data_IF_830329413653
#
_entry.id   IF_830329413653
#
_cell.length_a   1.000
_cell.length_b   1.000
_cell.length_c   1.000
_cell.angle_alpha   90.00
_cell.angle_beta   90.00
_cell.angle_gamma   90.00
#
_symmetry.space_group_name_H-M   'P 1'
#
loop_
_entity.id
_entity.type
_entity.pdbx_description
1 polymer ?
#
# COMPACT_ATOMS: atom_id res chain seq x y z
N UNK A 1 17.08 16.53 1.24
CA UNK A 1 16.30 16.02 0.22
C UNK A 1 15.11 16.63 0.74
N UNK A 2 14.11 16.81 -0.41
CA UNK A 2 12.67 17.29 -0.24
C UNK A 2 11.58 16.59 0.14
N UNK A 3 10.86 16.74 1.30
CA UNK A 3 9.61 15.70 1.53
C UNK A 3 8.70 15.82 0.18
N UNK A 4 9.09 15.13 -0.53
CA UNK A 4 7.87 14.83 -1.53
C UNK A 4 6.56 13.68 -1.87
N UNK A 5 6.80 12.73 -0.85
CA UNK A 5 5.48 11.60 -0.72
C UNK A 5 4.91 11.70 0.79
N UNK A 6 3.87 11.47 0.83
CA UNK A 6 3.15 11.41 2.02
C UNK A 6 2.22 9.85 2.02
N UNK A 7 2.94 8.74 3.44
CA UNK A 7 1.91 7.72 3.54
C UNK A 7 1.27 7.60 4.74
N UNK A 8 -0.25 7.31 4.68
CA UNK A 8 -1.19 7.08 5.17
C UNK A 8 -1.36 5.71 5.69
N UNK A 9 -1.36 5.57 6.79
CA UNK A 9 -1.19 4.38 7.48
C UNK A 9 -2.52 4.15 8.03
N UNK A 10 -3.69 3.10 8.17
CA UNK A 10 -4.81 3.03 8.16
C UNK A 10 -5.48 1.52 8.68
N UNK A 11 -4.72 1.07 9.70
CA UNK A 11 -4.76 -0.16 10.44
C UNK A 11 -5.93 -1.08 10.16
N UNK A 12 -6.98 -0.77 9.82
CA UNK A 12 -8.32 -1.35 10.28
C UNK A 12 -8.86 -2.92 9.06
N UNK A 13 -8.89 -3.95 8.91
CA UNK A 13 -9.36 -4.68 8.61
C UNK A 13 -10.47 -5.28 8.95
N UNK A 14 -11.81 -5.61 7.77
CA UNK A 14 -13.31 -6.43 8.40
C UNK A 14 -12.36 -7.82 8.77
N UNK A 15 -11.72 -8.51 8.37
CA UNK A 15 -10.94 -9.71 8.64
C UNK A 15 -9.12 -9.44 8.27
N UNK A 16 -8.92 -9.92 8.85
CA UNK A 16 -7.10 -10.14 8.65
C UNK A 16 -6.73 -11.66 7.99
N UNK A 17 -6.05 -11.36 6.60
CA UNK A 17 -6.13 -12.60 5.60
C UNK A 17 -4.81 -13.38 6.31
N UNK A 18 -5.29 -14.15 5.72
CA UNK A 18 -4.05 -15.86 6.79
C UNK A 18 -2.64 -15.52 6.41
N UNK A 19 -2.52 -14.85 5.47
CA UNK A 19 -1.43 -14.94 4.96
C UNK A 19 -0.33 -13.45 5.58
N UNK A 20 -1.39 -12.05 5.64
CA UNK A 20 -1.21 -11.14 5.91
C UNK A 20 -0.13 -10.82 7.53
N UNK A 21 0.76 -10.00 7.42
CA UNK A 21 1.44 -9.51 8.55
C UNK A 21 1.96 -8.11 8.84
N UNK A 22 0.97 -7.16 8.31
CA UNK A 22 0.91 -5.90 8.43
C UNK A 22 0.42 -5.88 9.21
N UNK A 23 1.23 -4.50 10.68
CA UNK A 23 0.20 -4.04 11.54
C UNK A 23 -1.03 -3.78 11.16
N UNK A 24 -2.60 -4.29 11.45
CA UNK A 24 -3.35 -4.39 11.10
C UNK A 24 -4.61 -4.94 12.16
N UNK A 25 -5.74 -4.89 12.41
CA UNK A 25 -6.08 -4.72 13.60
C UNK A 25 -8.12 -5.22 12.88
N UNK A 26 -8.55 -6.25 13.22
CA UNK A 26 -10.55 -6.38 13.82
C UNK A 26 -10.66 -6.54 14.30
N UNK A 27 -11.81 -6.03 14.54
CA UNK A 27 -12.54 -5.23 15.33
C UNK A 27 -13.91 -6.42 15.32
N UNK A 28 -14.75 -6.36 16.55
CA UNK A 28 -15.94 -6.86 16.25
C UNK A 28 -16.58 -5.60 15.93
N UNK A 29 -17.90 -5.96 14.84
CA UNK A 29 -18.61 -5.10 14.96
C UNK A 29 -19.08 -3.87 14.82
N UNK A 30 -19.14 -4.07 16.35
CA UNK A 30 -19.96 -3.01 17.57
C UNK A 30 -18.97 -2.16 17.88
N UNK A 31 -17.29 -2.27 17.98
CA UNK A 31 -16.42 -1.99 18.39
C UNK A 31 -15.58 -1.36 17.48
N UNK A 32 -15.96 -1.40 15.90
CA UNK A 32 -15.17 -0.56 14.91
C UNK A 32 -15.29 0.48 14.58
N UNK A 33 -17.13 1.07 14.45
CA UNK A 33 -16.94 2.23 14.74
C UNK A 33 -16.16 3.85 15.23
N UNK A 34 -16.14 3.28 16.45
CA UNK A 34 -15.57 3.58 17.46
C UNK A 34 -14.07 3.87 17.85
N UNK A 35 -13.41 2.98 17.39
CA UNK A 35 -12.28 2.45 16.72
C UNK A 35 -11.57 3.47 16.10
N UNK A 36 -12.40 3.67 14.92
CA UNK A 36 -12.10 4.66 13.70
C UNK A 36 -12.06 6.02 13.50
N UNK A 37 -13.36 6.13 14.69
CA UNK A 37 -13.80 7.39 15.04
C UNK A 37 -12.52 8.37 16.01
N UNK A 38 -12.23 7.43 17.08
CA UNK A 38 -10.65 7.74 17.60
C UNK A 38 -9.33 7.40 16.68
N UNK A 39 -9.11 6.61 16.33
CA UNK A 39 -8.04 6.47 15.45
C UNK A 39 -7.86 8.03 13.97
N UNK A 40 -9.07 8.01 13.71
CA UNK A 40 -9.31 9.22 12.86
C UNK A 40 -9.02 10.87 13.44
N UNK A 41 -9.56 10.94 14.42
CA UNK A 41 -9.67 12.30 15.22
C UNK A 41 -8.00 12.28 15.63
N UNK A 42 -7.08 11.25 15.68
CA UNK A 42 -5.76 11.64 15.70
C UNK A 42 -4.74 11.82 14.73
N UNK A 43 -4.98 11.21 13.40
CA UNK A 43 -4.99 10.91 12.34
C UNK A 43 -5.36 12.93 11.96
N UNK A 44 -6.42 13.45 11.97
CA UNK A 44 -6.67 14.39 11.23
C UNK A 44 -5.99 15.79 12.73
N UNK A 45 -5.83 15.70 13.72
CA UNK A 45 -4.51 16.11 14.50
C UNK A 45 -3.03 16.30 14.19
N UNK A 46 -3.06 15.01 13.75
CA UNK A 46 -1.33 15.03 13.04
C UNK A 46 -1.21 15.27 11.89
N UNK A 47 -2.42 15.53 11.26
CA UNK A 47 -2.09 16.06 9.34
C UNK A 47 -2.01 17.69 9.37
N UNK A 48 -2.80 18.35 10.70
CA UNK A 48 -3.24 19.28 11.42
C UNK A 48 -1.55 20.09 11.02
N UNK A 49 -0.73 19.25 12.18
CA UNK A 49 0.30 19.38 12.94
C UNK A 49 1.47 19.70 11.67
N UNK A 50 1.24 18.46 10.62
CA UNK A 50 2.32 18.48 9.58
C UNK A 50 1.99 19.62 8.30
N UNK A 51 1.01 20.16 8.54
CA UNK A 51 0.52 21.63 7.67
C UNK A 51 0.86 22.43 8.18
N UNK A 52 0.64 22.87 9.42
CA UNK A 52 1.47 23.88 10.79
C UNK A 52 2.89 24.52 10.40
N UNK A 53 3.48 22.83 10.25
CA UNK A 53 5.22 22.68 10.50
C UNK A 53 5.46 22.77 8.85
N UNK A 54 4.72 23.19 7.98
CA UNK A 54 4.91 23.22 6.57
C UNK A 54 5.74 21.98 6.04
N UNK A 55 5.43 20.94 6.55
CA UNK A 55 5.84 19.51 6.43
C UNK A 55 4.95 19.11 4.95
N UNK A 56 3.89 19.84 4.66
CA UNK A 56 3.31 19.08 3.21
C UNK A 56 3.76 20.15 1.90
N UNK A 57 4.33 20.97 2.04
CA UNK A 57 4.24 22.09 0.97
C UNK A 57 5.30 21.28 -0.23
N UNK A 58 5.62 20.52 -0.20
CA UNK A 58 6.02 19.93 -1.26
C UNK A 58 6.00 18.50 -1.91
N UNK A 59 4.82 17.94 -0.89
CA UNK A 59 4.29 16.38 -1.06
C UNK A 59 4.00 16.53 -2.57
N UNK A 60 3.88 15.60 -3.45
CA UNK A 60 3.56 15.34 -4.72
C UNK A 60 2.97 14.22 -4.89
N UNK A 61 3.11 13.51 -4.16
CA UNK A 61 2.44 11.70 -4.38
C UNK A 61 1.76 11.80 -2.65
N UNK A 62 0.75 10.63 -2.47
CA UNK A 62 -0.06 10.21 -1.49
C UNK A 62 -0.22 9.04 -1.69
N UNK A 63 -0.24 8.01 -0.59
CA UNK A 63 -0.67 6.85 -0.67
C UNK A 63 -1.59 6.51 1.16
N UNK A 64 -1.99 6.05 0.77
CA UNK A 64 -3.34 5.83 1.76
C UNK A 64 -3.24 4.30 1.82
N UNK A 65 -2.59 3.86 2.76
CA UNK A 65 -2.86 1.85 2.66
C UNK A 65 -2.44 1.54 4.26
N UNK A 66 -2.44 -0.30 4.24
CA UNK A 66 -1.68 -1.13 5.66
C UNK A 66 -3.01 -1.51 5.89
N UNK A 67 -4.06 -1.65 6.26
CA UNK A 67 -4.93 -2.33 6.52
C UNK A 67 -6.01 -2.57 5.39
N UNK A 68 -6.89 -1.71 5.60
CA UNK A 68 -8.11 -1.68 4.47
C UNK A 68 -8.87 -0.41 4.59
N UNK A 69 -7.70 0.79 4.16
CA UNK A 69 -8.23 1.90 4.33
C UNK A 69 -10.00 2.42 3.78
N UNK A 70 -10.25 2.08 2.42
CA UNK A 70 -11.79 1.50 2.15
C UNK A 70 -12.69 1.61 3.46
N UNK A 71 -12.54 0.52 4.23
CA UNK A 71 -13.06 0.38 5.54
C UNK A 71 -13.74 1.35 6.22
N UNK A 72 -13.01 2.97 5.99
CA UNK A 72 -12.96 3.80 7.23
C UNK A 72 -14.17 4.83 6.46
N UNK A 73 -14.87 4.51 5.24
CA UNK A 73 -15.91 5.45 4.40
C UNK A 73 -15.89 6.84 4.36
N UNK A 74 -17.01 7.34 5.17
CA UNK A 74 -16.79 8.77 4.80
C UNK A 74 -14.92 9.25 5.88
N UNK A 75 -15.15 8.71 6.79
CA UNK A 75 -13.18 9.22 7.33
C UNK A 75 -12.35 9.19 6.66
N UNK A 76 -12.32 8.53 5.65
CA UNK A 76 -11.29 8.37 4.35
C UNK A 76 -11.07 9.72 4.00
N UNK A 77 -12.55 9.58 3.15
CA UNK A 77 -13.23 10.94 2.44
C UNK A 77 -12.46 12.33 3.51
N UNK A 78 -13.04 12.27 3.96
CA UNK A 78 -12.72 13.71 4.85
C UNK A 78 -10.93 13.76 5.25
N UNK A 79 -10.32 12.64 5.14
CA UNK A 79 -8.93 12.49 5.45
C UNK A 79 -7.91 13.39 3.98
N UNK A 80 -8.80 12.44 2.95
CA UNK A 80 -8.34 13.02 1.62
C UNK A 80 -8.59 14.30 1.15
N UNK A 81 -10.06 14.68 1.85
CA UNK A 81 -10.14 16.25 1.40
C UNK A 81 -9.18 17.14 1.90
N UNK A 82 -8.76 17.05 3.38
CA UNK A 82 -7.73 17.94 4.21
C UNK A 82 -6.45 17.66 4.03
N UNK A 83 -6.16 16.36 3.08
CA UNK A 83 -4.88 16.31 2.67
C UNK A 83 -4.84 17.06 1.23
N UNK A 84 -5.93 16.93 0.30
CA UNK A 84 -5.76 17.38 -0.73
C UNK A 84 -6.09 19.03 -0.57
N UNK A 85 -6.45 19.80 0.27
CA UNK A 85 -6.58 21.26 0.41
C UNK A 85 -5.14 21.49 0.88
N UNK A 86 -3.94 21.04 1.63
CA UNK A 86 -2.94 21.06 1.88
C UNK A 86 -1.71 21.08 1.12
N UNK A 87 -2.31 19.84 0.12
CA UNK A 87 -0.89 19.86 -0.75
C UNK A 87 -0.97 19.17 -2.48
N UNK A 88 -2.00 19.17 -2.84
CA UNK A 88 -2.40 19.22 -4.02
C UNK A 88 -1.71 18.03 -5.09
N UNK A 89 -1.50 16.40 -4.32
CA UNK A 89 -0.46 15.67 -5.13
C UNK A 89 -0.95 15.66 -6.34
N UNK A 90 -0.13 15.12 -7.52
CA UNK A 90 -0.52 14.52 -8.93
C UNK A 90 -0.59 13.28 -8.66
N UNK A 91 -0.54 12.44 -7.76
CA UNK A 91 -1.07 11.25 -7.84
C UNK A 91 -1.66 11.08 -6.18
N UNK A 92 -3.17 10.37 -5.80
CA UNK A 92 -3.16 10.28 -4.48
C UNK A 92 -3.92 8.82 -4.68
N UNK A 93 -2.78 7.59 -4.17
CA UNK A 93 -3.63 6.40 -4.31
C UNK A 93 -4.29 6.11 -2.84
N UNK A 94 -5.31 5.63 -2.98
CA UNK A 94 -5.82 4.95 -1.55
C UNK A 94 -6.04 3.35 -1.78
N UNK A 95 -5.78 2.51 -1.32
CA UNK A 95 -6.15 0.89 -1.08
C UNK A 95 -7.39 0.75 -0.47
N UNK A 96 -8.39 -0.17 -1.65
CA UNK A 96 -9.25 -0.63 -1.32
C UNK A 96 -9.50 -2.16 -1.45
N UNK A 97 -10.28 -3.03 -0.53
CA UNK A 97 -10.57 -4.43 -0.86
C UNK A 97 -12.26 -4.69 -1.13
N UNK A 98 -12.28 -5.13 -2.47
CA UNK A 98 -13.36 -5.42 -3.10
C UNK A 98 -14.69 -5.49 -2.47
N UNK A 99 -14.75 -6.07 -1.02
CA UNK A 99 -16.19 -6.23 -0.33
C UNK A 99 -16.53 -4.68 -0.22
N UNK A 100 -15.32 -3.69 0.47
CA UNK A 100 -15.58 -2.36 1.33
C UNK A 100 -15.54 -1.29 0.50
N UNK A 101 -15.37 -1.54 -0.87
CA UNK A 101 -14.95 -0.26 -1.61
C UNK A 101 -16.97 -0.46 -2.80
N UNK A 102 -17.97 0.94 -2.35
CA UNK A 102 -18.97 0.88 -3.30
C UNK A 102 -18.65 2.22 -4.28
N UNK A 103 -19.69 2.16 -5.16
CA UNK A 103 -19.40 3.05 -5.72
C UNK A 103 -19.66 4.83 -5.64
N UNK A 104 -20.25 5.00 -4.52
CA UNK A 104 -20.83 6.20 -3.30
C UNK A 104 -19.35 6.12 -2.73
N UNK A 105 -18.69 5.27 -1.93
CA UNK A 105 -17.50 6.10 -1.14
C UNK A 105 -16.30 6.10 -2.79
N UNK A 106 -16.26 5.29 -3.68
CA UNK A 106 -15.38 5.76 -5.38
C UNK A 106 -15.33 7.09 -5.62
N UNK A 107 -16.97 7.52 -5.87
CA UNK A 107 -17.08 8.78 -6.54
C UNK A 107 -16.52 9.70 -5.30
N UNK A 108 -16.93 9.65 -4.00
CA UNK A 108 -16.56 10.47 -3.07
C UNK A 108 -15.26 10.97 -2.70
N UNK A 109 -14.38 9.68 -2.60
CA UNK A 109 -13.18 9.92 -2.63
C UNK A 109 -12.32 10.60 -4.14
N UNK A 110 -12.95 10.14 -4.98
CA UNK A 110 -12.33 11.01 -6.36
C UNK A 110 -12.63 12.31 -5.99
N UNK A 111 -13.89 13.16 -5.80
CA UNK A 111 -14.21 14.31 -5.58
C UNK A 111 -13.71 14.72 -4.37
N UNK A 112 -12.92 14.10 -3.13
CA UNK A 112 -11.80 14.51 -2.28
C UNK A 112 -10.43 14.76 -3.01
N UNK A 113 -10.17 14.31 -4.50
CA UNK A 113 -8.87 14.58 -4.52
C UNK A 113 -7.90 13.26 -4.93
N UNK A 114 -8.79 12.27 -4.36
CA UNK A 114 -8.18 10.42 -4.82
C UNK A 114 -7.86 10.12 -6.62
N UNK A 115 -6.70 10.33 -7.11
CA UNK A 115 -6.37 9.82 -8.33
C UNK A 115 -6.44 8.40 -9.04
N UNK A 116 -6.31 7.75 -8.01
CA UNK A 116 -6.07 6.32 -8.17
C UNK A 116 -6.47 5.36 -6.57
N UNK A 117 -7.16 3.97 -6.92
CA UNK A 117 -7.78 2.87 -6.29
C UNK A 117 -6.51 1.74 -6.24
N UNK A 118 -5.98 1.35 -5.49
CA UNK A 118 -5.05 -0.01 -5.52
C UNK A 118 -6.11 -0.81 -5.11
N UNK A 119 -6.69 -2.21 -5.28
CA UNK A 119 -7.60 -3.05 -5.14
C UNK A 119 -7.18 -4.53 -4.81
N UNK A 120 -7.01 -4.77 -3.52
CA UNK A 120 -6.80 -6.36 -3.03
C UNK A 120 -7.12 -7.62 -4.02
N UNK A 121 -7.45 -7.58 -4.98
CA UNK A 121 -7.90 -8.78 -6.06
C UNK A 121 -7.19 -9.73 -5.66
N UNK A 122 -6.07 -10.61 -5.25
CA UNK A 122 -5.10 -11.43 -5.40
C UNK A 122 -5.44 -12.58 -6.16
N UNK A 123 -6.54 -13.07 -6.52
CA UNK A 123 -6.63 -14.36 -7.80
C UNK A 123 -8.27 -14.24 -7.71
N UNK A 124 -8.37 -14.50 -8.81
CA UNK A 124 -9.86 -14.70 -9.48
C UNK A 124 -10.53 -16.26 -9.20
N UNK A 125 -9.82 -17.20 -8.67
CA UNK A 125 -10.52 -18.49 -8.34
C UNK A 125 -10.87 -18.14 -6.31
N UNK A 126 -12.12 -18.22 -6.19
CA UNK A 126 -12.86 -18.62 -5.30
C UNK A 126 -12.43 -19.08 -4.31
N UNK A 127 -11.91 -20.56 -4.56
CA UNK A 127 -11.65 -21.36 -3.60
C UNK A 127 -9.72 -21.07 -3.18
N UNK A 128 -9.17 -20.61 -3.81
CA UNK A 128 -7.47 -19.67 -3.63
C UNK A 128 -7.98 -19.02 -2.81
N UNK A 129 -9.21 -17.89 -3.17
CA UNK A 129 -9.23 -16.80 -2.06
C UNK A 129 -10.15 -17.28 -0.77
N UNK A 130 -10.79 -17.69 -0.59
CA UNK A 130 -11.17 -18.98 0.39
C UNK A 130 -10.17 -19.21 1.06
N UNK A 131 -9.10 -20.08 1.01
CA UNK A 131 -7.82 -20.61 1.08
C UNK A 131 -7.41 -19.67 1.77
N UNK A 132 -6.80 -18.41 0.84
CA UNK A 132 -6.22 -16.96 1.70
C UNK A 132 -6.90 -15.95 2.79
N UNK A 133 -8.19 -16.56 2.94
CA UNK A 133 -8.88 -16.09 4.04
C UNK A 133 -9.71 -14.40 2.80
N UNK A 134 -9.72 -14.64 2.42
CA UNK A 134 -10.08 -13.57 1.95
C UNK A 134 -12.12 -13.30 2.04
N UNK A 135 -12.66 -12.68 1.68
CA UNK A 135 -13.99 -12.71 2.41
C UNK A 135 -15.03 -12.11 0.98
N UNK A 136 -14.43 -11.45 -0.27
CA UNK A 136 -14.86 -11.31 -1.58
C UNK A 136 -14.54 -12.60 -2.11
N UNK A 137 -15.45 -12.51 -3.49
CA UNK A 137 -15.48 -13.62 -4.56
C UNK A 137 -14.71 -12.65 -5.81
N UNK A 138 -14.85 -13.53 -7.04
CA UNK A 138 -14.34 -12.84 -8.58
C UNK A 138 -15.05 -12.14 -8.67
N UNK A 139 -15.99 -12.38 -8.61
CA UNK A 139 -17.30 -11.21 -9.09
C UNK A 139 -17.28 -9.68 -8.60
N UNK A 140 -17.09 -9.96 -7.48
CA UNK A 140 -16.90 -8.38 -6.52
C UNK A 140 -15.43 -8.09 -7.08
N UNK A 141 -14.94 -8.45 -7.13
CA UNK A 141 -13.11 -8.32 -7.73
C UNK A 141 -13.26 -7.57 -8.89
N UNK A 142 -13.49 -8.37 -9.86
CA UNK A 142 -14.25 -7.86 -11.25
C UNK A 142 -15.25 -6.33 -11.09
N UNK A 143 -16.70 -6.28 -10.38
CA UNK A 143 -17.56 -5.04 -9.88
C UNK A 143 -16.51 -3.84 -9.03
N UNK A 144 -15.75 -4.31 -8.44
CA UNK A 144 -15.16 -3.21 -8.41
C UNK A 144 -13.92 -2.81 -9.27
N UNK A 145 -13.31 -3.31 -10.21
CA UNK A 145 -12.69 -2.64 -11.24
C UNK A 145 -13.44 -1.80 -11.84
N UNK A 146 -14.43 -2.76 -12.22
CA UNK A 146 -15.18 -1.59 -13.09
C UNK A 146 -16.00 -0.25 -11.67
N UNK A 147 -16.21 -0.60 -11.15
CA UNK A 147 -16.66 0.97 -9.96
C UNK A 147 -15.95 1.44 -10.47
N UNK A 148 -14.97 1.50 -9.87
CA UNK A 148 -13.27 2.19 -10.15
C UNK A 148 -13.37 3.16 -11.71
N UNK A 149 -13.46 2.52 -12.44
CA UNK A 149 -13.62 3.44 -13.94
C UNK A 149 -14.37 3.65 -14.14
N UNK A 150 -15.44 3.49 -13.49
CA UNK A 150 -17.03 4.10 -13.92
C UNK A 150 -16.73 5.39 -13.09
N UNK A 151 -16.33 6.02 -12.23
CA UNK A 151 -16.12 7.04 -11.58
C UNK A 151 -14.90 7.71 -12.13
N UNK A 152 -13.56 7.28 -13.34
CA UNK A 152 -12.72 8.12 -13.85
C UNK A 152 -11.60 8.13 -12.85
N UNK A 153 -11.80 7.17 -12.20
CA UNK A 153 -10.21 6.92 -11.52
C UNK A 153 -9.29 5.77 -11.55
N UNK A 154 -7.78 6.04 -11.68
CA UNK A 154 -6.97 5.33 -12.20
C UNK A 154 -7.17 3.45 -11.55
N UNK A 155 -7.46 2.30 -12.01
CA UNK A 155 -7.06 1.59 -11.24
C UNK A 155 -6.17 0.35 -11.20
N UNK A 156 -5.64 -0.48 -10.02
CA UNK A 156 -4.39 -0.60 -10.22
C UNK A 156 -5.14 -2.20 -9.51
N UNK A 157 -4.82 -3.56 -9.55
CA UNK A 157 -5.02 -4.61 -9.18
C UNK A 157 -3.81 -5.46 -8.89
N UNK A 158 -3.99 -5.77 -7.10
CA UNK A 158 -2.84 -6.84 -6.79
C UNK A 158 -2.67 -7.66 -6.86
N UNK A 159 -2.40 -8.87 -7.45
CA UNK A 159 -1.89 -10.08 -7.61
C UNK A 159 -1.10 -10.99 -7.03
N UNK A 160 -1.98 -12.05 -6.67
CA UNK A 160 -0.46 -13.32 -6.19
C UNK A 160 -1.00 -14.41 -6.42
N UNK A 161 0.74 -15.17 -6.56
CA UNK A 161 0.86 -15.97 -7.38
C UNK A 161 1.89 -17.35 -6.04
N UNK A 162 1.50 -18.11 -6.76
CA UNK A 162 2.12 -19.64 -5.50
C UNK A 162 1.12 -19.48 -4.08
N UNK A 163 -0.27 -19.43 -3.88
CA UNK A 163 -1.29 -19.51 -2.92
C UNK A 163 -1.70 -21.15 -2.61
N UNK A 164 -1.96 -21.91 -2.04
CA UNK A 164 -2.62 -22.56 -1.96
C UNK A 164 -3.50 -23.43 -2.33
N UNK A 165 -3.32 -24.32 -3.20
CA UNK A 165 -3.76 -24.96 -4.58
C UNK A 165 -4.02 -24.46 -5.84
N UNK A 166 -3.01 -23.34 -5.88
CA UNK A 166 -3.23 -22.60 -7.19
C UNK A 166 -2.41 -23.55 -8.02
N UNK A 167 -3.06 -23.33 -9.07
CA UNK A 167 -2.63 -24.00 -10.38
C UNK A 167 -1.94 -23.19 -11.42
N UNK A 168 -1.37 -23.49 -12.69
CA UNK A 168 -1.22 -22.58 -13.71
C UNK A 168 -2.38 -22.47 -14.72
N UNK A 169 -3.10 -23.25 -14.66
CA UNK A 169 -4.41 -22.83 -15.40
C UNK A 169 -5.32 -21.89 -14.51
N UNK A 170 -5.60 -21.69 -13.47
CA UNK A 170 -6.22 -20.98 -12.54
C UNK A 170 -5.29 -19.85 -12.58
N UNK A 171 -4.06 -19.74 -12.71
CA UNK A 171 -3.64 -18.37 -12.29
C UNK A 171 -3.74 -17.93 -13.72
N UNK A 172 -3.53 -18.57 -14.95
CA UNK A 172 -3.68 -18.07 -16.42
C UNK A 172 -5.70 -17.31 -16.31
N UNK A 173 -6.63 -18.39 -16.08
CA UNK A 173 -7.24 -17.30 -15.89
C UNK A 173 -7.32 -16.68 -15.14
N UNK A 174 -6.99 -16.28 -14.01
CA UNK A 174 -7.07 -14.70 -12.79
C UNK A 174 -6.50 -13.76 -13.97
N UNK A 175 -5.21 -14.16 -14.66
CA UNK A 175 -4.33 -13.17 -15.40
C UNK A 175 -5.42 -12.77 -16.56
N UNK A 176 -6.47 -13.55 -17.41
CA UNK A 176 -7.04 -13.25 -18.43
C UNK A 176 -7.99 -12.47 -18.40
N UNK A 177 -9.08 -12.77 -16.73
CA UNK A 177 -10.41 -11.73 -16.74
C UNK A 177 -9.60 -11.06 -15.84
N UNK A 178 -8.52 -10.44 -15.57
CA UNK A 178 -8.16 -9.34 -14.57
C UNK A 178 -7.41 -8.53 -16.04
N UNK A 179 -7.14 -8.78 -17.34
CA UNK A 179 -6.85 -8.09 -18.35
C UNK A 179 -7.71 -8.08 -19.26
N UNK A 180 -8.57 -8.65 -19.28
CA UNK A 180 -10.35 -8.25 -19.90
C UNK A 180 -11.13 -6.97 -19.25
N UNK A 181 -10.74 -6.93 -17.76
CA UNK A 181 -11.28 -5.97 -16.74
C UNK A 181 -10.70 -4.93 -16.94
N UNK A 182 -9.34 -5.07 -17.48
CA UNK A 182 -8.71 -3.48 -18.59
C UNK A 182 -8.17 -2.87 -17.21
N UNK A 183 -7.23 -2.79 -16.43
CA UNK A 183 -7.19 -2.02 -14.78
C UNK A 183 -5.50 -1.06 -15.56
N UNK A 184 -5.59 0.06 -15.33
CA UNK A 184 -4.24 1.02 -15.41
C UNK A 184 -2.80 0.27 -15.05
N UNK A 185 -2.81 -0.57 -13.92
CA UNK A 185 -1.80 -0.89 -13.56
C UNK A 185 -1.88 -2.62 -13.02
N UNK A 186 -0.86 -3.53 -12.46
CA UNK A 186 -0.96 -4.61 -12.09
C UNK A 186 0.11 -4.64 -10.98
N UNK A 187 0.14 -5.57 -9.90
CA UNK A 187 0.99 -5.49 -9.07
C UNK A 187 0.96 -7.00 -8.78
N UNK A 188 2.27 -7.88 -9.51
CA UNK A 188 2.25 -9.17 -9.25
C UNK A 188 3.30 -9.71 -8.11
N UNK A 189 2.72 -10.20 -6.68
CA UNK A 189 3.90 -10.64 -6.01
C UNK A 189 3.78 -12.28 -5.58
N UNK A 190 4.93 -12.92 -5.80
CA UNK A 190 5.03 -13.95 -5.24
C UNK A 190 4.51 -14.26 -3.68
N UNK A 191 3.42 -15.62 -3.03
CA UNK A 191 3.36 -15.92 -1.89
C UNK A 191 4.86 -15.58 -0.81
N UNK A 192 4.10 -14.61 0.32
CA UNK A 192 5.83 -15.06 0.92
C UNK A 192 4.99 -15.93 2.28
N UNK A 193 5.94 -16.62 2.96
CA UNK A 193 5.10 -16.81 4.48
C UNK A 193 5.84 -16.05 5.46
N UNK A 194 5.24 -15.38 5.86
CA UNK A 194 5.53 -14.51 7.65
C UNK A 194 5.69 -15.32 8.62
N UNK A 195 6.35 -15.53 9.48
CA UNK A 195 5.89 -15.73 10.48
C UNK A 195 4.93 -15.37 11.41
N UNK A 196 4.29 -16.27 12.44
CA UNK A 196 3.13 -15.79 13.44
C UNK A 196 1.99 -15.35 12.21
N UNK A 197 1.80 -15.25 10.68
CA UNK A 197 0.77 -15.66 10.20
C UNK A 197 -0.47 -16.76 10.51
N UNK A 198 -1.44 -16.64 10.36
CA UNK A 198 -2.04 -18.22 10.25
C UNK A 198 -1.91 -18.95 9.29
N UNK A 199 -1.37 -18.31 8.19
CA UNK A 199 -0.58 -18.86 6.64
C UNK A 199 0.68 -19.94 7.49
N UNK A 200 1.46 -19.40 8.01
CA UNK A 200 2.49 -19.86 7.99
C UNK A 200 2.66 -21.08 9.25
N UNK A 201 1.44 -21.17 10.33
CA UNK A 201 1.15 -22.10 11.04
C UNK A 201 0.09 -23.01 10.97
N UNK A 202 -0.30 -22.75 9.37
CA UNK A 202 -1.20 -24.01 8.55
C UNK A 202 0.11 -24.87 8.03
N UNK A 203 1.20 -24.24 6.97
CA UNK A 203 2.23 -24.74 6.74
C UNK A 203 3.03 -25.62 7.76
N UNK A 204 2.74 -25.51 8.54
CA UNK A 204 3.91 -25.95 9.78
C UNK A 204 3.96 -27.27 10.48
N UNK A 205 1.75 -27.20 9.86
CA UNK A 205 1.08 -28.61 10.40
C UNK A 205 1.14 -29.73 8.46
N UNK A 206 1.06 -28.73 7.69
CA UNK A 206 1.30 -29.79 6.43
C UNK A 206 1.94 -28.42 5.28
N UNK A 207 3.21 -29.20 5.22
CA UNK A 207 4.22 -28.73 4.41
C UNK A 207 3.92 -28.62 2.81
N UNK A 208 2.74 -29.53 2.72
CA UNK A 208 2.10 -29.47 1.38
C UNK A 208 1.40 -28.13 0.69
N UNK A 209 1.26 -26.91 1.95
CA UNK A 209 0.96 -26.49 1.51
C UNK A 209 1.72 -24.99 1.52
N UNK A 210 2.94 -25.01 1.61
CA UNK A 210 4.68 -24.89 1.35
C UNK A 210 3.99 -23.49 0.34
N UNK A 211 4.41 -22.96 -0.52
CA UNK A 211 4.77 -21.85 -1.52
C UNK A 211 5.93 -23.18 -2.21
N UNK A 212 5.63 -23.50 -3.68
CA UNK A 212 6.72 -23.60 -4.43
C UNK A 212 7.04 -22.58 -5.33
N UNK A 213 8.99 -22.48 -5.18
CA UNK A 213 9.43 -20.88 -5.31
C UNK A 213 9.49 -21.23 -6.86
N UNK A 214 10.23 -22.57 -7.26
CA UNK A 214 10.02 -23.26 -9.16
C UNK A 214 8.71 -22.79 -9.90
N UNK A 215 7.27 -22.76 -9.22
CA UNK A 215 5.99 -22.32 -9.56
C UNK A 215 6.05 -20.84 -9.71
N UNK A 216 6.03 -20.47 -8.92
CA UNK A 216 6.02 -18.89 -8.16
C UNK A 216 6.70 -18.31 -9.48
N UNK A 217 8.12 -18.47 -9.73
CA UNK A 217 8.89 -18.10 -11.03
C UNK A 217 8.24 -18.17 -12.40
N UNK A 218 7.94 -19.57 -12.57
CA UNK A 218 7.37 -19.79 -14.27
C UNK A 218 5.20 -18.70 -13.57
N UNK A 219 4.74 -18.62 -12.79
CA UNK A 219 3.39 -17.98 -12.57
C UNK A 219 4.40 -16.60 -13.08
N UNK A 220 5.32 -15.89 -12.72
CA UNK A 220 5.68 -14.34 -12.64
C UNK A 220 6.15 -14.01 -14.09
N UNK A 221 6.87 -15.55 -14.59
CA UNK A 221 7.13 -15.39 -16.20
C UNK A 221 5.81 -15.16 -17.12
N UNK A 222 4.76 -16.26 -16.82
CA UNK A 222 3.77 -16.32 -17.41
C UNK A 222 3.23 -14.54 -17.19
N UNK A 223 3.12 -14.30 -16.33
CA UNK A 223 2.20 -12.81 -15.57
C UNK A 223 3.50 -11.97 -16.32
N UNK A 224 4.82 -11.76 -16.53
CA UNK A 224 5.35 -10.78 -17.35
C UNK A 224 5.34 -10.74 -18.78
N UNK A 225 4.69 -12.23 -19.79
CA UNK A 225 4.33 -11.95 -20.80
C UNK A 225 3.32 -11.86 -21.26
N UNK A 226 2.28 -12.19 -20.58
CA UNK A 226 0.82 -12.13 -20.89
C UNK A 226 0.44 -10.24 -20.56
N UNK A 227 0.95 -9.79 -19.51
CA UNK A 227 0.90 -8.09 -19.07
C UNK A 227 1.59 -7.79 -20.56
N UNK A 228 2.44 -7.65 -20.77
CA UNK A 228 3.45 -7.03 -21.90
C UNK A 228 3.02 -6.83 -22.96
N UNK A 229 2.51 -8.39 -23.14
CA UNK A 229 1.52 -8.65 -24.81
C UNK A 229 0.19 -8.00 -24.72
N UNK A 230 -0.30 -7.64 -23.61
CA UNK A 230 -1.71 -6.73 -23.59
C UNK A 230 -0.80 -5.03 -23.27
N UNK A 231 0.28 -4.84 -23.65
CA UNK A 231 0.55 -3.83 -23.64
C UNK A 231 1.16 -2.91 -22.13
N UNK A 232 0.97 -3.42 -21.29
CA UNK A 232 1.83 -3.31 -19.69
C UNK A 232 3.24 -3.57 -19.74
N UNK A 233 3.99 -2.71 -19.27
CA UNK A 233 5.70 -2.37 -19.31
C UNK A 233 5.59 -2.85 -18.12
N UNK A 234 6.51 -3.39 -17.74
CA UNK A 234 7.56 -3.49 -16.08
C UNK A 234 8.13 -1.88 -16.46
N UNK A 235 7.89 -1.66 -14.42
CA UNK A 235 8.95 -0.62 -14.30
C UNK A 235 9.96 -0.29 -13.10
N UNK A 236 9.14 -1.64 -12.50
CA UNK A 236 9.98 -2.37 -11.13
C UNK A 236 9.27 -3.82 -11.01
N UNK A 237 9.87 -4.47 -10.23
CA UNK A 237 10.21 -5.62 -9.74
C UNK A 237 8.86 -6.52 -9.89
N UNK A 238 7.59 -5.82 -9.19
CA UNK A 238 6.52 -6.61 -9.13
C UNK A 238 5.64 -6.05 -9.89
N UNK A 239 5.49 -4.44 -10.17
CA UNK A 239 4.04 -3.46 -10.98
C UNK A 239 4.79 -3.43 -12.51
N UNK A 240 3.42 -3.93 -13.22
CA UNK A 240 3.35 -3.50 -14.73
C UNK A 240 2.13 -2.01 -15.15
N UNK A 241 2.38 -1.23 -16.00
CA UNK A 241 1.51 -0.76 -16.12
C UNK A 241 1.42 -0.03 -17.56
N UNK A 242 0.30 0.56 -17.69
CA UNK A 242 0.16 1.44 -19.23
C UNK A 242 0.76 2.52 -18.98
N UNK A 243 1.05 2.81 -20.24
CA UNK A 243 1.87 4.31 -20.15
C UNK A 243 1.52 5.56 -19.69
N UNK A 244 2.03 5.66 -18.41
CA UNK A 244 2.16 7.50 -17.64
C UNK A 244 0.95 6.87 -16.82
N UNK A 245 0.72 5.49 -16.36
CA UNK A 245 0.16 5.15 -15.23
C UNK A 245 0.89 4.33 -13.91
N UNK A 246 2.37 4.28 -14.38
CA UNK A 246 3.29 3.99 -13.08
C UNK A 246 2.70 4.47 -12.10
N UNK A 247 3.46 3.90 -10.45
CA UNK A 247 2.94 4.54 -9.69
C UNK A 247 3.92 5.73 -8.96
N UNK A 248 3.64 6.46 -9.33
CA UNK A 248 5.03 7.71 -8.63
C UNK A 248 5.45 7.55 -7.04
N UNK A 249 4.42 7.71 -6.72
CA UNK A 249 4.24 6.95 -4.92
C UNK A 249 5.42 6.03 -4.82
N UNK A 250 5.71 4.57 -5.70
CA UNK A 250 6.12 3.56 -5.30
C UNK A 250 7.45 4.29 -5.87
N UNK A 251 7.77 4.55 -7.76
CA UNK A 251 8.86 5.13 -7.70
C UNK A 251 9.68 6.44 -6.94
N UNK A 252 8.78 7.10 -6.04
CA UNK A 252 9.64 8.20 -5.02
C UNK A 252 10.30 7.19 -4.31
N UNK A 253 9.99 5.79 -3.53
CA UNK A 253 10.84 5.37 -2.61
C UNK A 253 11.86 4.96 -3.29
N UNK A 254 11.45 3.99 -4.34
CA UNK A 254 12.59 3.19 -5.26
C UNK A 254 13.55 4.06 -5.82
N UNK A 255 13.78 5.47 -5.91
CA UNK A 255 14.53 6.14 -6.19
C UNK A 255 15.32 7.74 -4.82
N UNK A 256 14.67 6.63 -3.57
CA UNK A 256 15.19 7.74 -2.36
C UNK A 256 15.14 8.96 -2.38
N UNK A 257 13.28 8.96 -2.39
CA UNK A 257 13.01 10.51 -1.87
C UNK A 257 12.46 10.82 -0.69
N UNK A 258 12.71 11.62 -0.12
CA UNK A 258 12.18 12.12 1.31
C UNK A 258 10.69 11.46 1.57
N UNK A 259 10.33 11.15 2.28
CA UNK A 259 8.90 10.71 2.55
C UNK A 259 8.30 10.98 4.20
N UNK A 260 7.61 11.34 4.43
CA UNK A 260 6.58 11.64 5.82
C UNK A 260 5.64 10.62 5.92
N UNK A 261 5.44 9.62 6.92
CA UNK A 261 4.70 8.48 7.55
C UNK A 261 3.68 9.34 8.47
N UNK A 262 2.44 9.00 8.42
CA UNK A 262 1.30 9.36 9.10
C UNK A 262 0.22 8.38 9.64
N UNK A 263 0.35 7.97 10.62
CA UNK A 263 -0.52 7.06 11.36
C UNK A 263 0.20 5.78 12.08
N UNK A 264 -0.09 5.25 12.87
CA UNK A 264 0.98 3.94 13.58
C UNK A 264 1.47 3.26 12.54
N UNK A 265 2.05 2.68 12.97
CA UNK A 265 3.17 2.02 11.98
C UNK A 265 4.04 2.41 10.55
N UNK A 266 3.42 3.86 10.45
CA UNK A 266 3.79 4.37 9.14
C UNK A 266 5.27 4.99 9.22
N UNK A 267 6.01 4.31 8.09
CA UNK A 267 7.43 5.10 8.21
C UNK A 267 7.88 6.81 7.39
N UNK A 268 8.29 6.79 7.77
CA UNK A 268 9.19 8.13 7.36
C UNK A 268 10.88 8.59 6.85
N UNK A 269 11.01 8.73 6.03
CA UNK A 269 12.29 8.99 5.63
C UNK A 269 12.75 10.17 5.18
N UNK A 270 13.71 10.93 6.26
CA UNK A 270 13.73 12.76 6.62
C UNK A 270 16.06 12.58 6.24
N UNK A 271 16.18 13.66 5.33
CA UNK A 271 17.48 14.17 5.83
C UNK A 271 17.87 15.26 7.21
N UNK A 272 18.92 15.04 7.15
CA UNK A 272 19.60 15.95 8.43
C UNK A 272 18.93 17.37 8.11
N UNK A 273 18.72 17.84 7.47
CA UNK A 273 18.26 19.52 7.30
C UNK A 273 16.61 19.29 7.40
N UNK A 274 15.73 18.56 6.82
CA UNK A 274 14.46 18.15 6.92
C UNK A 274 13.71 17.87 8.06
N UNK A 275 14.85 16.86 9.19
CA UNK A 275 14.68 16.20 10.68
C UNK A 275 14.75 17.65 11.07
N UNK A 276 15.86 18.81 11.40
CA UNK A 276 16.10 19.31 12.11
C UNK A 276 14.93 20.38 11.99
N UNK A 277 14.71 20.81 10.63
CA UNK A 277 13.07 21.82 10.61
C UNK A 277 12.07 21.23 11.19
N UNK A 278 11.63 20.00 11.36
CA UNK A 278 10.70 18.97 11.73
C UNK A 278 10.33 18.46 12.83
N UNK A 279 11.75 18.39 13.91
CA UNK A 279 12.00 18.00 15.29
C UNK A 279 10.85 17.87 15.74
N UNK A 280 9.97 18.84 16.00
CA UNK A 280 9.07 19.44 16.72
C UNK A 280 7.80 18.22 16.68
N UNK A 281 7.66 17.80 15.50
CA UNK A 281 6.75 16.64 14.90
C UNK A 281 6.86 15.22 15.69
N UNK A 282 8.00 15.06 16.26
CA UNK A 282 8.44 13.94 16.45
C UNK A 282 9.06 13.52 18.07
N UNK A 283 8.36 14.06 18.66
CA UNK A 283 8.38 13.84 20.60
C UNK A 283 9.24 12.53 21.08
N UNK A 284 10.48 13.15 21.55
CA UNK A 284 11.41 11.89 22.17
C UNK A 284 12.38 11.64 21.23
N UNK A 285 12.36 11.84 19.73
CA UNK A 285 13.48 12.02 18.87
C UNK A 285 14.05 13.22 19.07
N UNK A 286 15.61 12.49 19.50
CA UNK A 286 16.28 13.37 19.37
C UNK A 286 18.05 13.38 18.01
N UNK A 287 17.92 14.00 17.69
CA UNK A 287 19.76 13.98 16.55
C UNK A 287 20.50 13.20 17.47
N UNK A 288 21.25 12.27 17.18
CA UNK A 288 22.18 11.51 17.24
C UNK A 288 23.28 11.87 16.04
N UNK A 289 24.25 12.69 17.08
CA UNK A 289 25.79 12.21 16.20
C UNK A 289 25.82 13.31 14.65
N UNK A 290 26.18 12.71 13.87
CA UNK A 290 26.59 12.64 12.44
C UNK A 290 26.07 12.19 11.86
N UNK A 291 24.57 12.29 11.25
CA UNK A 291 23.51 11.30 10.04
C UNK A 291 23.24 12.00 9.13
N UNK A 292 23.06 10.96 8.17
CA UNK A 292 22.74 11.58 6.78
C UNK A 292 21.32 11.74 6.38
N UNK A 293 20.77 10.76 7.03
CA UNK A 293 19.09 10.54 7.21
C UNK A 293 19.09 9.64 8.40
N UNK A 294 17.18 9.64 8.65
CA UNK A 294 16.88 9.52 9.17
C UNK A 294 15.40 8.96 8.70
N UNK A 295 15.56 7.31 9.43
CA UNK A 295 13.63 6.15 9.18
C UNK A 295 13.26 6.76 10.52
N UNK A 296 12.16 7.16 10.44
CA UNK A 296 11.12 7.43 11.78
C UNK A 296 9.75 6.12 11.54
N UNK A 297 9.53 5.15 12.96
CA UNK A 297 8.51 5.18 12.78
C UNK A 297 7.13 5.17 13.76
N UNK A 298 6.68 5.47 13.40
CA UNK A 298 5.55 5.74 14.61
C UNK A 298 4.61 4.61 15.39
N UNK A 299 4.69 4.16 16.74
CA UNK A 299 4.22 3.21 17.17
C UNK A 299 3.13 3.19 18.13
N UNK A 300 2.41 3.91 18.06
CA UNK A 300 1.12 4.88 18.72
C UNK A 300 0.22 5.44 17.79
N UNK A 301 -0.90 5.07 17.88
CA UNK A 301 -2.06 6.30 17.57
C UNK A 301 -1.72 7.52 17.74
N UNK A 302 -1.41 7.97 18.69
CA UNK A 302 -1.42 9.46 19.26
C UNK A 302 -0.39 10.41 19.09
N UNK A 303 0.78 9.39 18.21
CA UNK A 303 1.92 10.14 17.84
C UNK A 303 2.97 10.54 18.67
N UNK A 304 3.26 9.94 19.76
CA UNK A 304 3.68 10.07 20.98
C UNK A 304 4.72 9.24 20.75
N UNK A 305 5.13 8.10 20.36
CA UNK A 305 6.50 7.03 20.53
C UNK A 305 6.39 6.85 18.95
N UNK A 306 7.96 7.32 18.97
CA UNK A 306 8.48 6.85 17.54
C UNK A 306 9.79 6.03 17.94
N UNK A 307 10.19 5.38 17.07
CA UNK A 307 11.57 4.67 16.95
C UNK A 307 12.52 5.29 15.56
N UNK A 308 13.89 5.75 15.69
CA UNK A 308 14.42 6.43 15.09
C UNK A 308 16.03 5.22 14.42
N UNK A 309 15.61 5.07 13.02
CA UNK A 309 17.41 4.57 12.63
C UNK A 309 18.13 5.31 12.19
N UNK A 310 18.98 6.12 12.59
CA UNK A 310 19.91 6.91 12.00
C UNK A 310 20.48 6.50 10.81
N UNK A 311 20.95 6.77 9.52
CA UNK A 311 21.85 6.25 8.38
C UNK A 311 22.86 7.43 8.68
N UNK A 312 24.14 6.99 8.30
CA UNK A 312 25.38 7.45 7.74
C UNK A 312 25.21 7.47 6.58
N UNK A 313 26.10 8.31 5.59
CA UNK A 313 26.05 8.50 4.33
C UNK A 313 26.21 7.15 3.55
N UNK A 314 26.83 6.42 4.12
CA UNK A 314 27.73 5.23 3.88
C UNK A 314 26.53 3.89 3.86
N UNK A 315 25.76 4.11 4.96
CA UNK A 315 24.60 3.37 4.93
C UNK A 315 23.81 4.09 4.09
N UNK A 316 23.25 4.97 3.79
CA UNK A 316 21.72 5.82 2.91
C UNK A 316 22.47 5.21 1.35
N UNK A 317 23.77 5.21 0.67
CA UNK A 317 23.53 5.54 -0.29
C UNK A 317 23.98 3.69 -0.53
N UNK A 318 24.32 2.40 0.27
CA UNK A 318 24.20 1.36 -0.05
C UNK A 318 22.42 1.12 0.25
N UNK A 319 21.47 1.69 0.78
CA UNK A 319 20.09 1.45 1.04
C UNK A 319 19.74 2.01 -0.66
N UNK A 320 19.97 3.06 -1.26
CA UNK A 320 19.81 3.66 -2.54
C UNK A 320 20.06 2.87 -3.31
N UNK A 321 21.31 2.49 -3.68
CA UNK A 321 21.73 1.19 -4.58
C UNK A 321 20.33 -0.15 -4.91
N UNK A 322 20.63 -0.34 -3.73
CA UNK A 322 19.57 -1.58 -2.95
C UNK A 322 18.14 -1.22 -3.66
N UNK A 323 17.88 0.09 -3.25
CA UNK A 323 16.35 0.30 -3.67
C UNK A 323 15.94 0.64 -5.38
N UNK A 324 17.28 1.17 -5.98
CA UNK A 324 17.56 1.44 -7.25
C UNK A 324 17.41 -0.03 -8.19
N UNK A 325 18.18 -1.19 -7.66
CA UNK A 325 18.20 -2.34 -8.50
C UNK A 325 16.54 -3.23 -8.29
N UNK A 326 15.56 -2.22 -7.77
CA UNK A 326 14.19 -2.82 -7.65
C UNK A 326 13.43 -2.25 -9.25
N UNK A 327 13.98 -1.16 -9.72
CA UNK A 327 13.78 -0.28 -11.22
C UNK A 327 14.42 -1.08 -12.29
N UNK A 328 13.35 -1.02 -13.39
CA UNK A 328 14.00 -1.72 -14.81
C UNK A 328 14.83 -0.81 -15.40
N UNK A 329 14.55 0.73 -15.12
CA UNK A 329 15.60 1.59 -15.61
C UNK A 329 16.31 2.31 -14.32
N UNK A 330 17.90 1.06 -14.23
CA UNK A 330 18.36 1.83 -13.10
C UNK A 330 19.33 3.01 -13.43
#
# INVERSE_FOLDING_TARGET
MAVTALYVHVPFCAQKCRYCDFDSRSFAACDLDAALDSYFEQLYARLDSFSDAGALAQVRTVYTGGGTPSLAGERLVELARRISMWCKPVEFTCEANPESLTAELATALAEAGVTRISLGVQTLDNTELAAIGRIHDANRALAAIATVKDVGLDVSCDLMCGLPGQTMASWQHTLDGVLEAAPHHVSVYPLTLEEGTPLYRMVCRDESLEPDEDFQAACMDVARQRLSSAGYHPYEVASYALDGHECAHNIAYWTGRGYLGLGRSAAGMLDDEDFDRLAGLFPGVAPRGDFHRVRLVQRDDAATMFDAEYLSRREAAAEDLMLACRMTRG
#
